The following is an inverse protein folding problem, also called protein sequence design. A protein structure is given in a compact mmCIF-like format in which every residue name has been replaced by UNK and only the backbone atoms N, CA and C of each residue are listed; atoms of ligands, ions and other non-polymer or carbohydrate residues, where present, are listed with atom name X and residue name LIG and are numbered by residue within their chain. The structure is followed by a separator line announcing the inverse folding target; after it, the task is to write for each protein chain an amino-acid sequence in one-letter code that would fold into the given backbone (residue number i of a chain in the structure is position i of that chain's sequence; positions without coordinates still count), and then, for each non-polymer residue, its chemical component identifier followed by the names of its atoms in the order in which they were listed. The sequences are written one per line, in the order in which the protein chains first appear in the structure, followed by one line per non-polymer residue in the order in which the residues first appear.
data_IF_252277295334
#
_entry.id   IF_252277295334
#
_cell.length_a   1.000
_cell.length_b   1.000
_cell.length_c   1.000
_cell.angle_alpha   90.00
_cell.angle_beta   90.00
_cell.angle_gamma   90.00
#
_symmetry.space_group_name_H-M   'P 1'
#
loop_
_entity.id
_entity.type
_entity.pdbx_description
1 polymer ?
#
# COMPACT_ATOMS: atom_id res chain seq x y z
N UNK A 1 20.29 19.95 -0.56
CA UNK A 1 19.74 19.67 -1.66
C UNK A 1 19.63 18.88 -2.65
N UNK A 2 19.23 18.58 -3.42
CA UNK A 2 19.48 17.44 -4.44
C UNK A 2 18.44 17.76 -5.53
N UNK A 3 18.81 18.41 -6.79
CA UNK A 3 17.60 18.18 -7.99
C UNK A 3 18.28 17.24 -9.00
N UNK A 4 17.01 16.09 -9.19
CA UNK A 4 17.04 14.87 -10.41
C UNK A 4 16.39 15.24 -11.22
N UNK A 5 16.55 16.27 -12.19
CA UNK A 5 15.46 16.04 -13.41
C UNK A 5 14.82 14.80 -13.85
N UNK A 6 13.65 14.57 -13.62
CA UNK A 6 13.21 13.27 -14.65
C UNK A 6 12.20 13.25 -15.67
N UNK A 7 12.40 12.92 -16.67
CA UNK A 7 11.62 13.21 -17.66
C UNK A 7 10.71 12.30 -18.28
N UNK A 8 9.57 12.28 -18.46
CA UNK A 8 8.26 10.64 -18.65
C UNK A 8 7.24 11.87 -19.70
N UNK A 9 7.43 10.93 -20.71
CA UNK A 9 6.16 11.57 -21.61
C UNK A 9 6.26 12.90 -22.16
N UNK A 10 7.92 13.17 -22.28
CA UNK A 10 7.67 14.26 -23.10
C UNK A 10 8.08 15.64 -22.33
N UNK A 11 7.62 15.12 -21.10
CA UNK A 11 7.34 16.69 -19.18
C UNK A 11 8.59 16.18 -19.05
N UNK A 12 9.13 17.51 -18.45
CA UNK A 12 9.92 17.55 -16.95
C UNK A 12 9.14 17.62 -16.23
N UNK A 13 9.82 16.78 -15.08
CA UNK A 13 9.82 17.16 -13.55
C UNK A 13 10.86 16.76 -12.97
N UNK A 14 10.87 17.80 -12.00
CA UNK A 14 11.83 18.60 -11.33
C UNK A 14 12.09 17.71 -9.69
N UNK A 15 12.82 16.52 -9.53
CA UNK A 15 12.69 15.84 -8.37
C UNK A 15 13.01 16.81 -7.75
N UNK A 16 12.70 16.96 -6.32
CA UNK A 16 13.29 18.01 -5.55
C UNK A 16 13.78 16.67 -4.18
N UNK A 17 15.49 16.16 -3.80
CA UNK A 17 15.91 16.07 -2.59
C UNK A 17 16.05 16.97 -1.80
N UNK A 18 15.24 17.82 -0.70
CA UNK A 18 15.86 18.73 0.61
C UNK A 18 16.08 17.64 1.63
N UNK A 19 17.56 17.40 2.25
CA UNK A 19 17.68 16.78 3.48
C UNK A 19 17.78 17.60 4.23
N UNK A 20 17.41 18.77 4.42
CA UNK A 20 17.08 19.81 5.41
C UNK A 20 15.45 20.43 5.42
N UNK A 21 14.46 19.89 5.01
CA UNK A 21 13.52 19.66 4.98
C UNK A 21 12.90 19.75 6.46
N UNK A 22 12.39 20.95 6.74
CA UNK A 22 11.29 21.22 8.46
C UNK A 22 10.09 19.88 8.34
N UNK A 23 10.00 19.11 7.65
CA UNK A 23 9.27 17.94 7.77
C UNK A 23 9.95 16.63 8.30
N UNK A 24 11.39 16.60 8.25
CA UNK A 24 12.04 15.37 8.08
C UNK A 24 13.01 16.06 9.77
N UNK A 25 12.63 17.16 10.22
CA UNK A 25 13.19 17.69 11.28
C UNK A 25 12.53 17.31 12.49
N UNK A 26 10.98 17.07 12.68
CA UNK A 26 10.06 16.84 13.70
C UNK A 26 9.61 15.35 13.38
N UNK A 27 10.07 14.52 12.31
CA UNK A 27 9.18 13.39 12.21
C UNK A 27 9.53 12.38 13.30
N UNK A 28 8.54 12.17 14.34
CA UNK A 28 8.48 11.51 15.48
C UNK A 28 8.42 10.41 15.61
N UNK A 29 8.32 9.66 13.66
CA UNK A 29 8.28 8.15 13.83
C UNK A 29 7.04 8.06 13.51
N UNK A 30 6.52 6.42 12.96
CA UNK A 30 5.31 5.85 12.39
C UNK A 30 4.58 5.13 13.57
N UNK A 31 3.38 5.44 14.46
CA UNK A 31 2.99 4.90 14.86
C UNK A 31 2.34 3.26 14.50
N UNK A 32 2.81 2.10 15.38
CA UNK A 32 2.03 0.58 14.70
C UNK A 32 1.07 0.54 15.88
N UNK A 33 0.00 -0.60 15.14
CA UNK A 33 -0.66 -1.41 15.79
C UNK A 33 0.40 -1.47 16.85
N UNK A 34 -0.60 -2.62 18.23
CA UNK A 34 0.56 -3.60 18.82
C UNK A 34 0.09 -4.53 17.94
N UNK A 35 0.86 -6.01 18.26
CA UNK A 35 1.19 -6.89 17.05
C UNK A 35 0.03 -8.16 17.28
N UNK A 36 -0.49 -8.23 16.16
CA UNK A 36 -1.77 -9.41 16.33
C UNK A 36 -1.33 -10.58 15.64
N UNK A 37 -1.28 -11.75 16.76
CA UNK A 37 -1.16 -12.73 15.99
C UNK A 37 -2.48 -13.55 14.73
N UNK A 38 -3.45 -13.02 14.83
CA UNK A 38 -4.63 -13.05 14.37
C UNK A 38 -4.76 -12.55 12.62
N UNK A 39 -4.04 -11.46 13.06
CA UNK A 39 -3.66 -10.66 11.14
C UNK A 39 -2.51 -11.46 10.71
N UNK A 40 -1.58 -12.70 10.74
CA UNK A 40 -1.46 -13.45 9.91
C UNK A 40 -2.52 -14.76 9.93
N UNK A 41 -2.38 -14.82 8.18
CA UNK A 41 -3.35 -15.80 8.03
C UNK A 41 -2.77 -16.26 6.59
N UNK A 42 -3.08 -17.61 6.34
CA UNK A 42 -2.42 -18.63 4.96
C UNK A 42 -3.31 -18.61 4.18
N UNK A 43 -2.82 -17.91 2.53
CA UNK A 43 -3.65 -17.91 1.82
C UNK A 43 -3.16 -19.10 0.72
N UNK A 44 -4.22 -19.20 0.26
CA UNK A 44 -4.14 -20.23 -2.05
C UNK A 44 -3.91 -19.28 -2.39
N UNK A 45 -3.08 -19.82 -3.28
CA UNK A 45 -2.59 -18.65 -4.45
C UNK A 45 -3.30 -19.36 -5.89
N UNK A 46 -4.18 -18.86 -6.30
CA UNK A 46 -4.49 -18.88 -7.91
C UNK A 46 -3.26 -18.09 -8.81
N UNK A 47 -2.75 -18.28 -9.68
CA UNK A 47 -1.51 -17.78 -10.64
C UNK A 47 -3.14 -17.09 -11.71
N UNK A 48 -2.20 -15.98 -12.09
CA UNK A 48 -3.04 -15.41 -13.23
C UNK A 48 -3.17 -15.89 -14.25
N UNK A 49 -4.16 -16.06 -14.64
CA UNK A 49 -4.40 -16.50 -16.47
C UNK A 49 -3.66 -15.33 -17.27
N UNK A 50 -2.75 -16.28 -18.46
CA UNK A 50 -2.00 -15.36 -19.59
C UNK A 50 -2.65 -14.30 -19.81
N UNK A 51 -2.57 -12.56 -19.66
CA UNK A 51 -2.94 -11.64 -20.48
C UNK A 51 -3.92 -10.59 -18.89
N UNK A 52 -4.41 -11.32 -17.81
CA UNK A 52 -4.68 -11.09 -17.12
C UNK A 52 -4.40 -9.47 -16.46
N UNK A 53 -5.37 -8.71 -16.74
CA UNK A 53 -4.87 -7.69 -15.71
C UNK A 53 -5.89 -7.08 -14.76
N UNK A 54 -5.80 -5.59 -14.08
CA UNK A 54 -6.47 -5.06 -13.19
C UNK A 54 -6.69 -3.94 -13.04
N UNK A 55 -7.23 -2.99 -13.62
CA UNK A 55 -7.22 -1.51 -13.66
C UNK A 55 -7.20 -1.13 -11.93
N UNK A 56 -6.25 -0.73 -11.97
CA UNK A 56 -5.71 0.45 -11.02
C UNK A 56 -5.60 2.04 -10.82
N UNK A 57 -6.26 2.92 -10.49
CA UNK A 57 -6.45 4.19 -10.55
C UNK A 57 -5.22 4.50 -9.12
N UNK A 58 -4.65 5.87 -9.30
CA UNK A 58 -4.18 6.83 -8.67
C UNK A 58 -4.40 7.81 -7.99
N UNK A 59 -3.88 8.14 -7.08
CA UNK A 59 -4.60 9.21 -6.15
C UNK A 59 -4.58 10.79 -6.92
N UNK A 60 -4.38 10.70 -8.26
CA UNK A 60 -4.37 11.87 -9.08
C UNK A 60 -5.58 11.77 -9.81
N UNK A 61 -6.44 10.16 -9.97
CA UNK A 61 -7.41 9.91 -10.68
C UNK A 61 -6.38 9.41 -12.14
N UNK A 62 -5.91 9.21 -12.41
CA UNK A 62 -5.22 8.01 -13.53
C UNK A 62 -5.73 6.94 -13.23
N UNK A 63 -6.28 5.88 -14.46
CA UNK A 63 -6.76 4.43 -14.11
C UNK A 63 -5.35 4.23 -15.35
N UNK A 64 -4.96 2.57 -14.75
CA UNK A 64 -3.84 2.38 -15.68
C UNK A 64 -4.25 0.32 -15.85
N UNK A 65 -4.16 -0.22 -16.50
CA UNK A 65 -4.22 -1.64 -16.41
C UNK A 65 -3.29 -2.46 -16.45
N UNK A 66 -2.54 -3.00 -14.85
CA UNK A 66 -1.48 -3.34 -14.41
C UNK A 66 -1.42 -5.19 -14.58
N UNK A 67 -1.12 -6.00 -14.66
CA UNK A 67 -0.59 -7.27 -15.37
C UNK A 67 -1.18 -8.04 -13.45
N UNK A 68 -2.11 -8.59 -13.55
CA UNK A 68 -2.41 -9.89 -12.41
C UNK A 68 -1.09 -10.98 -11.97
N UNK A 69 -0.53 -11.05 -10.97
CA UNK A 69 0.37 -11.95 -10.53
C UNK A 69 -0.19 -13.07 -10.24
N UNK A 70 -1.24 -12.82 -8.99
CA UNK A 70 -2.19 -13.99 -8.46
C UNK A 70 -3.21 -13.41 -7.88
N UNK A 71 -4.50 -14.17 -7.80
CA UNK A 71 -5.38 -14.09 -6.35
C UNK A 71 -5.17 -14.84 -5.75
N UNK A 72 -5.28 -14.31 -4.26
CA UNK A 72 -5.08 -14.94 -2.81
C UNK A 72 -6.32 -14.99 -2.47
N UNK A 73 -6.65 -16.36 -2.09
CA UNK A 73 -7.84 -16.22 -1.38
C UNK A 73 -7.30 -16.68 0.29
N UNK A 74 -8.53 -16.12 1.36
CA UNK A 74 -7.92 -15.90 2.44
C UNK A 74 -9.21 -16.00 3.81
N UNK A 75 -8.95 -16.20 4.77
CA UNK A 75 -10.27 -16.00 5.80
C UNK A 75 -9.17 -15.08 6.77
N UNK A 76 -10.41 -13.97 7.21
CA UNK A 76 -9.87 -13.14 8.27
C UNK A 76 -10.93 -12.88 9.00
N UNK A 77 -11.16 -12.45 10.09
CA UNK A 77 -12.06 -12.35 10.61
C UNK A 77 -13.24 -13.20 10.64
N UNK A 78 -13.41 -14.61 10.57
CA UNK A 78 -14.36 -15.04 10.24
C UNK A 78 -15.05 -15.42 8.99
N UNK A 79 -14.67 -14.35 7.78
CA UNK A 79 -15.27 -13.66 6.53
C UNK A 79 -13.71 -14.55 5.65
N UNK A 80 -14.48 -14.76 4.59
CA UNK A 80 -13.51 -14.92 3.38
C UNK A 80 -13.22 -13.92 2.45
N UNK A 81 -12.39 -13.83 1.93
CA UNK A 81 -11.80 -12.73 1.35
C UNK A 81 -10.79 -12.94 0.29
N UNK A 82 -10.57 -12.40 -0.76
CA UNK A 82 -9.69 -12.16 -1.61
C UNK A 82 -8.67 -10.99 -1.93
N UNK A 83 -7.51 -11.29 -2.49
CA UNK A 83 -6.58 -9.77 -2.85
C UNK A 83 -6.46 -10.39 -4.42
N UNK A 84 -6.15 -9.22 -5.11
CA UNK A 84 -5.71 -9.42 -6.90
C UNK A 84 -4.49 -8.91 -5.95
N UNK A 85 -3.94 -9.92 -6.61
CA UNK A 85 -2.07 -9.19 -6.47
C UNK A 85 -1.06 -8.87 -7.94
N UNK A 86 -0.27 -7.78 -7.56
CA UNK A 86 0.66 -7.86 -8.86
C UNK A 86 2.32 -7.92 -8.00
N UNK A 87 2.98 -8.71 -9.04
CA UNK A 87 4.42 -8.99 -9.14
C UNK A 87 4.98 -7.59 -7.75
N UNK A 88 5.27 -8.21 -6.71
CA UNK A 88 6.64 -7.86 -5.97
C UNK A 88 8.02 -8.23 -5.91
N UNK A 89 8.80 -8.07 -5.34
CA UNK A 89 9.79 -8.26 -5.12
C UNK A 89 10.27 -9.67 -4.83
N UNK A 90 11.90 -10.19 -5.12
CA UNK A 90 12.49 -11.37 -5.11
C UNK A 90 11.12 -12.95 -5.42
N UNK A 91 10.21 -12.14 -6.53
CA UNK A 91 9.36 -13.68 -6.55
C UNK A 91 7.89 -13.36 -5.51
N UNK A 92 7.79 -12.60 -4.54
CA UNK A 92 6.86 -12.37 -3.77
C UNK A 92 5.54 -11.64 -4.30
N UNK A 93 4.63 -10.96 -3.77
CA UNK A 93 3.62 -10.45 -4.67
C UNK A 93 3.30 -9.24 -3.78
N UNK A 94 2.85 -8.41 -4.45
CA UNK A 94 2.34 -7.09 -3.79
C UNK A 94 0.64 -6.80 -3.97
N UNK A 95 0.07 -6.01 -2.64
CA UNK A 95 -0.64 -5.46 -2.69
C UNK A 95 -1.01 -4.53 -2.18
N UNK A 96 -2.13 -3.38 -2.83
CA UNK A 96 -2.65 -2.43 -2.03
C UNK A 96 -4.14 -2.67 -1.85
N UNK A 97 -4.28 -2.66 -0.04
CA UNK A 97 -5.50 -3.26 0.11
C UNK A 97 -6.25 -1.83 1.02
N UNK A 98 -7.39 -1.82 1.03
CA UNK A 98 -8.03 -1.13 2.18
C UNK A 98 -9.17 -1.79 3.06
N UNK A 99 -9.79 -1.01 4.29
CA UNK A 99 -10.55 -1.75 5.24
C UNK A 99 -10.95 -0.63 6.50
N UNK A 100 -11.67 -1.32 6.93
CA UNK A 100 -12.56 -0.71 7.89
C UNK A 100 -11.88 0.57 8.32
N UNK A 101 -10.60 0.31 9.07
CA UNK A 101 -9.82 1.26 9.43
C UNK A 101 -9.16 2.52 9.03
N UNK A 102 -9.32 2.31 7.18
CA UNK A 102 -8.64 2.82 6.29
C UNK A 102 -9.88 4.61 6.34
N UNK A 103 -9.23 5.64 6.10
CA UNK A 103 -9.46 7.05 6.55
C UNK A 103 -9.55 7.61 8.28
N UNK A 104 -9.71 6.83 9.18
CA UNK A 104 -9.80 6.77 10.48
C UNK A 104 -8.62 6.81 11.28
N UNK A 105 -7.76 5.06 11.36
CA UNK A 105 -7.00 5.16 11.88
C UNK A 105 -5.40 4.74 11.44
N UNK A 106 -5.94 4.22 10.05
CA UNK A 106 -4.82 4.11 8.67
C UNK A 106 -5.31 5.25 7.65
N UNK A 107 -3.95 4.99 6.98
CA UNK A 107 -4.26 6.35 5.70
C UNK A 107 -5.39 5.45 4.62
N UNK A 108 -6.30 6.76 4.33
CA UNK A 108 -7.42 6.34 3.33
C UNK A 108 -7.31 6.23 2.14
N UNK A 109 -6.09 5.84 1.75
CA UNK A 109 -5.64 5.46 0.15
C UNK A 109 -5.39 4.26 0.26
N UNK A 110 -5.73 3.57 1.16
CA UNK A 110 -5.16 1.91 1.89
C UNK A 110 -3.87 1.71 2.12
N UNK A 111 -3.05 0.58 2.33
CA UNK A 111 -1.95 0.55 2.85
C UNK A 111 -1.01 -0.62 1.71
N UNK A 112 0.57 -0.62 2.23
CA UNK A 112 1.13 -1.35 1.22
C UNK A 112 1.35 -2.70 1.98
N UNK A 113 1.42 -3.93 1.00
CA UNK A 113 1.99 -5.03 1.81
C UNK A 113 2.80 -6.15 0.73
N UNK A 114 3.80 -6.37 1.37
CA UNK A 114 4.76 -7.09 -0.01
C UNK A 114 4.35 -8.54 1.00
N UNK A 115 4.32 -9.57 0.23
CA UNK A 115 3.80 -10.95 0.58
C UNK A 115 4.73 -12.48 -0.02
N UNK A 116 5.29 -12.82 0.77
CA UNK A 116 6.30 -13.96 0.08
C UNK A 116 5.93 -14.53 -1.09
N UNK A 117 6.84 -14.87 -1.81
CA UNK A 117 6.71 -15.78 -2.60
C UNK A 117 5.56 -17.35 -1.95
N UNK A 118 4.78 -17.75 -2.75
CA UNK A 118 4.10 -18.93 -2.93
C UNK A 118 4.68 -20.10 -2.87
N UNK A 119 4.87 -21.27 -1.49
CA UNK A 119 5.30 -22.55 -1.63
C UNK A 119 3.74 -22.87 -1.52
N UNK A 120 4.67 -24.29 -2.55
CA UNK A 120 3.41 -25.32 -3.19
C UNK A 120 2.01 -24.85 -2.88
N UNK A 121 1.61 -24.05 -3.47
CA UNK A 121 0.34 -23.14 -3.84
C UNK A 121 -0.16 -22.21 -2.65
N UNK A 122 0.57 -22.40 -1.42
CA UNK A 122 0.40 -21.19 -0.62
C UNK A 122 1.59 -19.99 -0.15
N UNK A 123 0.67 -19.07 0.80
CA UNK A 123 1.34 -18.13 1.23
C UNK A 123 0.82 -17.66 2.49
N UNK A 124 1.64 -16.88 2.89
CA UNK A 124 1.33 -16.24 4.21
C UNK A 124 1.14 -14.88 4.27
N UNK A 125 0.06 -14.39 4.24
CA UNK A 125 -0.60 -12.84 4.62
C UNK A 125 -0.25 -12.07 6.10
N UNK A 126 0.76 -11.49 6.22
CA UNK A 126 0.65 -10.67 7.45
C UNK A 126 0.44 -9.40 7.67
N UNK A 127 -0.69 -9.10 8.28
CA UNK A 127 -0.74 -7.86 8.24
C UNK A 127 -0.28 -6.52 9.30
N UNK A 128 0.71 -7.42 10.03
CA UNK A 128 1.33 -6.77 10.92
C UNK A 128 2.33 -6.12 10.17
N UNK A 129 3.06 -6.22 8.84
CA UNK A 129 3.88 -5.66 7.92
C UNK A 129 3.24 -4.59 6.99
N UNK A 130 2.17 -3.99 7.17
CA UNK A 130 1.15 -3.60 6.42
C UNK A 130 2.16 -2.24 6.81
N UNK A 131 2.56 -1.30 5.35
CA UNK A 131 2.89 -0.22 5.81
C UNK A 131 2.33 1.33 4.91
N UNK A 132 2.51 2.20 5.06
CA UNK A 132 1.51 4.06 4.88
C UNK A 132 2.56 4.06 3.19
N UNK A 133 1.33 4.05 2.27
CA UNK A 133 2.08 4.39 0.82
C UNK A 133 3.03 5.78 1.18
N UNK A 134 3.66 6.33 0.35
CA UNK A 134 4.79 7.74 0.44
C UNK A 134 3.65 8.48 0.25
N UNK A 135 2.23 8.65 -0.23
CA UNK A 135 1.29 9.86 -0.92
C UNK A 135 0.73 9.80 0.63
N UNK A 136 0.98 8.93 1.84
CA UNK A 136 0.76 9.54 2.96
C UNK A 136 1.52 11.10 3.35
N UNK A 137 2.46 11.05 3.25
CA UNK A 137 3.61 12.10 3.39
C UNK A 137 3.95 13.06 2.38
N UNK A 138 3.46 12.62 1.20
CA UNK A 138 3.47 13.88 0.05
C UNK A 138 2.77 14.15 -0.37
N UNK A 139 1.81 15.02 -1.08
CA UNK A 139 1.06 15.60 -2.29
C UNK A 139 1.36 15.41 -3.43
N UNK A 140 2.66 15.15 -3.18
CA UNK A 140 3.23 14.92 -5.07
C UNK A 140 3.30 13.60 -5.49
N UNK A 141 3.46 12.70 -4.63
CA UNK A 141 3.52 10.79 -5.21
C UNK A 141 1.92 11.06 -5.84
N UNK A 142 2.04 10.10 -6.51
CA UNK A 142 0.77 9.76 -6.97
C UNK A 142 0.93 7.99 -7.01
N UNK A 143 0.31 7.48 -5.79
CA UNK A 143 0.40 6.23 -5.55
C UNK A 143 -1.12 5.66 -5.90
N UNK A 144 -0.72 3.94 -5.96
CA UNK A 144 -2.06 3.20 -6.68
C UNK A 144 -3.56 3.49 -5.15
N UNK A 145 -4.40 3.53 -5.62
CA UNK A 145 -5.48 3.07 -4.71
C UNK A 145 -6.21 1.73 -5.01
N UNK A 146 -6.13 1.01 -4.04
CA UNK A 146 -6.61 -0.46 -3.68
C UNK A 146 -7.63 -0.95 -4.93
N UNK A 147 -7.48 -1.91 -5.57
CA UNK A 147 -8.61 -1.83 -6.47
C UNK A 147 -10.10 -2.55 -5.46
N UNK A 148 -11.25 -2.26 -6.35
CA UNK A 148 -12.57 -3.31 -5.35
C UNK A 148 -12.40 -4.43 -4.83
N UNK A 149 -11.66 -5.22 -5.34
CA UNK A 149 -11.38 -7.17 -4.48
C UNK A 149 -10.67 -6.60 -3.63
N UNK A 150 -9.55 -5.65 -3.00
CA UNK A 150 -9.00 -5.41 -2.11
C UNK A 150 -8.96 -5.05 -1.40
N UNK A 151 -10.55 -4.31 -1.11
CA UNK A 151 -11.01 -3.60 -0.14
C UNK A 151 -12.12 -4.63 1.20
N UNK A 152 -11.31 -4.76 1.76
CA UNK A 152 -12.03 -5.62 3.20
C UNK A 152 -13.32 -5.17 4.11
N UNK A 153 -14.12 -5.39 4.07
CA UNK A 153 -15.07 -5.42 4.90
C UNK A 153 -14.74 -5.82 6.17
N UNK A 154 -13.87 -5.60 6.85
CA UNK A 154 -13.17 -6.15 8.23
C UNK A 154 -12.41 -4.89 8.63
N UNK A 155 -12.08 -4.81 10.05
CA UNK A 155 -11.18 -3.98 10.93
C UNK A 155 -9.59 -4.67 10.48
N UNK A 156 -8.71 -4.20 9.99
CA UNK A 156 -7.25 -4.97 9.89
C UNK A 156 -6.26 -3.47 11.13
N UNK A 157 -6.12 -4.02 12.25
CA UNK A 157 -6.23 -3.46 13.73
C UNK A 157 -4.56 -3.86 13.70
N UNK A 158 -3.84 -3.94 12.82
CA UNK A 158 -2.31 -4.38 12.44
C UNK A 158 -1.41 -3.15 11.62
N UNK A 159 -0.19 -3.17 11.91
CA UNK A 159 0.81 -2.50 10.60
C UNK A 159 0.50 -1.11 11.61
N UNK A 160 1.13 -0.29 10.34
CA UNK A 160 1.40 1.22 10.54
C UNK A 160 -0.19 1.94 11.06
N UNK A 161 -0.06 2.57 11.66
CA UNK A 161 -1.03 4.20 12.08
C UNK A 161 -1.34 4.71 11.15
N UNK A 162 -1.71 5.84 10.82
CA UNK A 162 -2.02 6.95 10.72
C UNK A 162 -1.38 7.66 10.83
N UNK A 163 -0.20 8.52 10.01
CA UNK A 163 0.90 9.30 10.69
C UNK A 163 0.21 10.32 11.22
N UNK A 164 0.57 10.72 12.42
CA UNK A 164 0.53 12.21 13.42
C UNK A 164 1.08 13.46 11.71
N UNK A 165 -0.65 14.04 11.91
CA UNK A 165 -0.24 15.08 10.94
C UNK A 165 0.93 16.07 12.10
N UNK A 166 1.82 16.55 11.08
CA UNK A 166 2.68 17.81 11.72
C UNK A 166 1.86 18.94 11.16
N UNK A 167 1.53 18.96 12.37
CA UNK A 167 0.70 20.83 12.74
C UNK A 167 1.47 21.74 11.52
N UNK A 168 1.57 21.75 10.45
CA UNK A 168 1.99 22.74 9.67
C UNK A 168 1.32 24.28 10.82
N UNK A 169 2.19 24.98 11.30
CA UNK A 169 1.86 26.41 11.94
C UNK A 169 0.69 27.29 10.81
N UNK A 170 -0.04 27.31 10.69
CA UNK A 170 -0.54 28.07 9.78
C UNK A 170 0.48 29.61 9.82
N UNK A 171 1.26 30.13 8.63
CA UNK A 171 1.63 31.23 8.33
C UNK A 171 0.64 31.66 7.32
N UNK A 172 -0.28 32.89 7.91
CA UNK A 172 -1.36 33.64 6.97
C UNK A 172 -0.01 34.89 6.17
#
# INVERSE_FOLDING_TARGET
MTFTLVRRNGTLALRVRDSASAVRAEFQGIELFDYQPSAVVEASVTPALPGQTVTITNVKGFAEEQPVAAVLDFDLGGQRHHFIATSGSDGGLFVVFADQTSGAETYGGGRFLDIPAPIGGNTTIDFNRAINPPCCFTAFATCPLPPAANRLSVRVVAGERLPRKLETSNEH
#
